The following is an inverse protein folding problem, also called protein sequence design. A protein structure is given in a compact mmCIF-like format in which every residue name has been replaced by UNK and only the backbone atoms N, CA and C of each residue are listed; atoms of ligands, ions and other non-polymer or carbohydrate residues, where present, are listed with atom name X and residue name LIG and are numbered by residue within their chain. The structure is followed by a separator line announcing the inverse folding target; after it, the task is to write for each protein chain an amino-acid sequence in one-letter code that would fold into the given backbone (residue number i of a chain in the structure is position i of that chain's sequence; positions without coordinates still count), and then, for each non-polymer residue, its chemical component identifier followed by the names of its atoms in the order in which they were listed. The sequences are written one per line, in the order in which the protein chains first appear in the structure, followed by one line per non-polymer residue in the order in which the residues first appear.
data_IF_895143011849
#
_entry.id   IF_895143011849
#
_cell.length_a   1.000
_cell.length_b   1.000
_cell.length_c   1.000
_cell.angle_alpha   90.00
_cell.angle_beta   90.00
_cell.angle_gamma   90.00
#
_symmetry.space_group_name_H-M   'P 1'
#
loop_
_entity.id
_entity.type
_entity.pdbx_description
1 polymer ?
#
# COMPACT_ATOMS: atom_id res chain seq x y z
N UNK A 1 1.76 -16.74 1.53
CA UNK A 1 1.79 -15.48 2.46
C UNK A 1 1.26 -15.04 3.59
N UNK A 2 -0.22 -14.74 3.13
CA UNK A 2 -0.40 -13.93 5.11
C UNK A 2 -0.09 -14.88 5.92
N UNK A 3 -0.07 -15.93 6.26
CA UNK A 3 0.29 -16.93 7.07
C UNK A 3 1.67 -16.54 7.55
N UNK A 4 2.54 -16.82 6.55
CA UNK A 4 4.10 -16.75 6.57
C UNK A 4 4.55 -15.06 7.03
N UNK A 5 3.45 -13.86 6.47
CA UNK A 5 3.76 -12.89 6.95
C UNK A 5 3.57 -12.50 8.70
N UNK A 6 2.11 -13.47 8.97
CA UNK A 6 2.05 -13.11 10.57
C UNK A 6 3.20 -14.08 11.14
N UNK A 7 3.65 -15.38 10.62
CA UNK A 7 4.82 -15.80 11.16
C UNK A 7 6.23 -14.83 11.41
N UNK A 8 6.47 -14.24 10.35
CA UNK A 8 7.62 -13.29 10.17
C UNK A 8 7.35 -12.01 11.17
N UNK A 9 6.31 -11.82 11.11
CA UNK A 9 5.78 -10.70 12.32
C UNK A 9 6.47 -11.05 13.67
N UNK A 10 6.21 -12.49 14.04
CA UNK A 10 6.72 -13.27 15.47
C UNK A 10 7.80 -13.75 15.70
N UNK A 11 8.72 -13.51 14.66
CA UNK A 11 10.32 -14.05 14.73
C UNK A 11 11.26 -12.97 14.96
N UNK A 12 10.77 -11.45 13.95
CA UNK A 12 12.02 -10.55 13.95
C UNK A 12 11.67 -9.42 14.58
N UNK A 13 10.47 -9.25 15.58
CA UNK A 13 10.21 -7.74 16.36
C UNK A 13 10.95 -6.32 15.80
N UNK A 14 10.63 -6.74 14.18
CA UNK A 14 10.99 -5.51 13.54
C UNK A 14 9.39 -5.21 12.58
N UNK A 15 8.87 -4.29 13.02
CA UNK A 15 7.80 -3.96 12.91
C UNK A 15 7.59 -2.98 10.93
N UNK A 16 8.67 -2.47 10.75
CA UNK A 16 8.35 -1.76 9.67
C UNK A 16 9.24 -2.83 8.33
N UNK A 17 9.67 -3.99 8.97
CA UNK A 17 9.64 -5.36 7.94
C UNK A 17 8.70 -6.00 7.84
N UNK A 18 7.82 -5.44 8.52
CA UNK A 18 6.28 -6.64 8.54
C UNK A 18 5.65 -5.61 7.36
N UNK A 19 5.43 -4.50 7.52
CA UNK A 19 4.93 -3.26 6.88
C UNK A 19 5.35 -3.18 5.41
N UNK A 20 6.72 -3.35 5.31
CA UNK A 20 7.35 -3.47 4.24
C UNK A 20 7.46 -4.64 3.40
N UNK A 21 6.58 -5.95 3.63
CA UNK A 21 6.75 -7.19 3.32
C UNK A 21 4.92 -7.28 3.12
N UNK A 22 3.97 -6.48 3.75
CA UNK A 22 2.76 -6.00 2.97
C UNK A 22 2.49 -5.19 2.09
N UNK A 23 3.25 -4.00 1.77
CA UNK A 23 3.77 -3.47 0.35
C UNK A 23 3.91 -4.15 -0.47
N UNK A 24 4.71 -4.46 -0.39
CA UNK A 24 5.47 -5.50 -1.60
C UNK A 24 4.91 -6.84 -2.12
N UNK A 25 3.90 -7.32 -0.76
CA UNK A 25 2.46 -8.57 -1.80
C UNK A 25 1.60 -7.55 -2.54
N UNK A 26 1.15 -6.43 -1.89
CA UNK A 26 0.92 -4.97 -3.05
C UNK A 26 1.33 -4.91 -4.51
N UNK A 27 2.26 -4.53 -4.22
CA UNK A 27 3.44 -4.11 -5.40
C UNK A 27 3.32 -5.11 -6.29
N UNK A 28 3.65 -6.38 -6.12
CA UNK A 28 3.58 -7.45 -6.91
C UNK A 28 2.33 -7.80 -7.59
N UNK A 29 1.22 -7.61 -6.77
CA UNK A 29 0.36 -8.23 -7.14
C UNK A 29 -0.76 -7.11 -8.04
N UNK A 30 -0.12 -5.76 -8.43
CA UNK A 30 -0.21 -4.75 -9.39
C UNK A 30 0.57 -5.10 -10.29
N UNK A 31 1.70 -5.11 -10.39
CA UNK A 31 2.78 -5.33 -11.53
C UNK A 31 2.73 -6.65 -12.12
N UNK A 32 2.11 -7.90 -11.35
CA UNK A 32 1.77 -9.08 -11.78
C UNK A 32 0.55 -8.25 -13.33
N UNK A 33 -0.69 -8.52 -12.65
CA UNK A 33 -1.46 -7.75 -13.51
C UNK A 33 -1.34 -6.67 -14.63
N UNK A 34 -0.67 -5.51 -14.45
CA UNK A 34 0.03 -4.90 -15.82
C UNK A 34 1.06 -5.99 -16.76
N UNK A 35 1.12 -7.07 -16.14
CA UNK A 35 2.33 -7.88 -16.82
C UNK A 35 1.26 -9.26 -17.72
N UNK A 36 0.45 -9.19 -16.97
CA UNK A 36 -0.27 -10.56 -17.33
C UNK A 36 -1.52 -10.41 -17.59
N UNK A 37 -2.60 -9.15 -17.51
CA UNK A 37 -3.91 -8.43 -17.76
C UNK A 37 -4.45 -9.17 -16.47
N UNK A 38 -5.94 -8.82 -16.44
CA UNK A 38 -6.43 -8.76 -15.22
C UNK A 38 -6.89 -10.45 -14.99
N UNK A 39 -6.92 -10.56 -13.53
CA UNK A 39 -7.73 -11.99 -12.73
C UNK A 39 -8.42 -12.22 -12.31
N UNK A 40 -9.20 -11.04 -11.62
CA UNK A 40 -10.29 -11.30 -11.25
C UNK A 40 -10.90 -10.46 -10.03
N UNK A 41 -12.23 -10.18 -9.49
CA UNK A 41 -12.31 -9.09 -7.81
C UNK A 41 -11.76 -10.19 -6.68
N UNK A 42 -11.66 -11.31 -6.50
CA UNK A 42 -11.29 -11.80 -5.04
C UNK A 42 -9.56 -11.71 -4.84
N UNK A 43 -8.77 -11.35 -6.04
CA UNK A 43 -8.16 -11.30 -6.30
C UNK A 43 -7.53 -9.60 -5.45
N UNK A 44 -8.30 -8.56 -6.20
CA UNK A 44 -8.17 -7.22 -5.85
C UNK A 44 -8.92 -6.78 -4.88
N UNK A 45 -9.70 -7.54 -4.35
CA UNK A 45 -10.03 -7.61 -2.94
C UNK A 45 -9.33 -7.79 -2.09
N UNK A 46 -8.10 -9.05 -1.93
CA UNK A 46 -7.07 -9.02 -1.18
C UNK A 46 -5.95 -8.16 -1.12
N UNK A 47 -5.73 -7.41 -2.32
CA UNK A 47 -4.72 -6.55 -2.37
C UNK A 47 -5.59 -5.10 -1.83
N UNK A 48 -6.22 -4.53 -2.12
CA UNK A 48 -7.04 -3.35 -1.21
C UNK A 48 -7.01 -3.95 0.16
N UNK A 49 -7.57 -4.88 0.82
CA UNK A 49 -7.36 -4.97 2.16
C UNK A 49 -5.61 -5.22 2.66
N UNK A 50 -4.70 -5.49 1.67
CA UNK A 50 -3.52 -5.41 2.37
C UNK A 50 -2.73 -3.57 2.30
N UNK A 51 -3.67 -3.35 1.14
CA UNK A 51 -3.23 -1.68 1.14
C UNK A 51 -3.54 -1.18 2.08
N UNK A 52 -4.81 -1.12 2.30
CA UNK A 52 -5.72 -0.70 3.83
C UNK A 52 -4.59 -0.94 4.89
N UNK A 53 -3.86 -2.30 4.98
CA UNK A 53 -3.93 -2.40 6.61
C UNK A 53 -2.43 -1.63 6.56
N UNK A 54 -1.88 -1.34 5.47
CA UNK A 54 -0.68 -0.67 5.15
C UNK A 54 -0.71 0.74 5.77
N UNK A 55 -1.92 1.09 4.89
CA UNK A 55 -2.06 2.69 5.21
C UNK A 55 -2.29 3.00 6.61
N UNK A 56 -3.04 2.00 7.60
CA UNK A 56 -3.48 2.21 9.19
C UNK A 56 -1.90 1.94 9.86
N UNK A 57 -1.26 1.11 9.25
CA UNK A 57 0.13 1.27 10.30
C UNK A 57 0.85 2.59 10.00
N UNK A 58 0.50 3.29 8.94
CA UNK A 58 1.07 4.50 8.28
C UNK A 58 0.73 5.72 9.05
N UNK A 59 -0.61 5.78 9.41
CA UNK A 59 -1.55 6.28 10.06
C UNK A 59 -1.25 6.60 11.24
N UNK A 60 -0.22 5.42 12.06
CA UNK A 60 -0.22 5.29 14.08
C UNK A 60 1.12 6.59 14.11
N UNK A 61 1.89 6.52 12.59
CA UNK A 61 3.89 7.09 12.96
C UNK A 61 3.96 7.65 11.60
N UNK A 62 3.75 8.79 11.57
CA UNK A 62 4.35 9.69 10.58
C UNK A 62 5.71 9.44 9.98
N UNK A 63 6.53 8.72 11.09
CA UNK A 63 8.01 8.59 10.46
C UNK A 63 7.99 6.96 9.57
N UNK A 64 6.65 6.56 9.98
CA UNK A 64 6.35 5.39 8.80
C UNK A 64 5.62 5.71 7.42
N UNK A 65 4.75 6.52 7.90
CA UNK A 65 4.42 6.78 6.65
C UNK A 65 5.42 7.35 5.54
N UNK A 66 6.36 8.59 6.16
CA UNK A 66 7.40 9.14 5.39
C UNK A 66 8.27 8.44 4.85
N UNK A 67 8.51 6.98 5.17
CA UNK A 67 9.05 5.87 4.90
C UNK A 67 8.52 5.27 3.73
N UNK A 68 7.12 5.11 3.94
CA UNK A 68 6.57 4.15 2.77
C UNK A 68 6.08 5.28 1.46
N UNK A 69 5.98 6.28 1.58
CA UNK A 69 5.25 7.36 0.79
C UNK A 69 5.20 7.26 -0.69
N UNK A 70 6.72 7.02 -1.01
CA UNK A 70 6.56 6.84 -2.46
C UNK A 70 6.24 5.89 -3.40
N UNK A 71 6.27 4.97 -2.04
CA UNK A 71 5.90 3.54 -2.79
C UNK A 71 4.49 3.29 -2.56
N UNK A 72 3.70 3.50 -1.18
CA UNK A 72 2.48 4.00 -1.75
C UNK A 72 1.91 4.40 -3.05
N UNK A 73 2.13 5.76 -2.68
CA UNK A 73 1.67 6.47 -4.25
C UNK A 73 1.83 5.60 -5.55
N UNK A 74 3.01 5.03 -5.85
CA UNK A 74 3.58 4.43 -6.71
C UNK A 74 2.53 3.23 -7.37
N UNK A 75 2.14 2.45 -6.02
CA UNK A 75 0.98 1.81 -6.25
C UNK A 75 -0.65 2.10 -6.54
N UNK A 76 -0.80 3.28 -6.55
CA UNK A 76 -1.67 3.92 -6.73
C UNK A 76 -1.19 4.22 -8.16
N UNK A 77 -0.53 4.98 -8.59
CA UNK A 77 0.11 5.21 -10.10
C UNK A 77 0.55 4.31 -10.58
N UNK A 78 0.35 2.86 -10.76
CA UNK A 78 0.46 1.82 -11.32
C UNK A 78 -0.35 1.05 -11.81
N UNK A 79 -1.44 1.18 -10.77
CA UNK A 79 -3.05 0.49 -11.06
C UNK A 79 -3.78 1.22 -11.82
N UNK A 80 -3.40 2.31 -12.25
CA UNK A 80 -4.15 3.74 -12.99
C UNK A 80 -4.73 1.96 -14.45
N UNK A 81 -6.04 2.38 -14.92
CA UNK A 81 -6.89 1.43 -15.66
C UNK A 81 -6.62 -0.34 -15.18
N UNK A 82 -6.49 -0.19 -13.97
CA UNK A 82 -6.59 -1.88 -13.71
C UNK A 82 -8.28 -1.75 -13.16
N UNK A 83 -9.06 -2.79 -13.95
CA UNK A 83 -10.82 -2.89 -13.72
C UNK A 83 -11.01 -3.17 -12.38
N UNK A 84 -12.14 -3.34 -11.64
CA UNK A 84 -12.97 -3.81 -11.05
C UNK A 84 -13.21 -2.89 -9.98
N UNK A 85 -12.88 -1.62 -10.40
CA UNK A 85 -12.50 -0.59 -8.83
C UNK A 85 -11.70 -0.85 -8.29
N UNK A 86 -10.67 -1.24 -8.71
CA UNK A 86 -9.09 -1.73 -8.10
C UNK A 86 -8.14 0.01 -7.69
N UNK A 87 -7.82 0.51 -8.82
CA UNK A 87 -7.64 2.00 -9.02
C UNK A 87 -8.00 2.63 -8.07
N UNK A 88 -9.55 2.86 -7.77
CA UNK A 88 -10.60 3.57 -7.30
C UNK A 88 -10.55 3.58 -5.63
N UNK A 89 -10.42 2.32 -5.57
CA UNK A 89 -10.51 1.65 -4.18
C UNK A 89 -9.06 2.17 -3.75
N UNK A 90 -8.03 1.73 -3.92
CA UNK A 90 -6.66 2.30 -3.68
C UNK A 90 -6.29 3.94 -3.89
N UNK A 91 -7.02 4.46 -4.36
CA UNK A 91 -7.12 5.70 -4.38
C UNK A 91 -7.14 6.69 -3.26
N UNK A 92 -8.80 5.94 -3.23
CA UNK A 92 -9.68 6.79 -1.76
C UNK A 92 -8.68 6.42 -0.22
N UNK A 93 -8.12 5.17 -0.65
CA UNK A 93 -7.37 4.72 0.55
C UNK A 93 -6.09 5.78 0.80
N UNK A 94 -5.49 5.87 -0.56
CA UNK A 94 -4.44 6.63 -0.15
C UNK A 94 -4.75 8.29 0.19
N UNK A 95 -5.23 8.76 -0.45
CA UNK A 95 -6.12 9.99 -0.37
C UNK A 95 -6.69 10.47 1.40
N UNK A 96 -6.74 9.70 1.96
CA UNK A 96 -7.73 9.38 3.15
C UNK A 96 -6.36 9.66 3.91
N UNK A 97 -5.19 9.67 3.83
CA UNK A 97 -4.07 9.55 4.76
C UNK A 97 -3.81 11.16 5.45
N UNK A 98 -3.82 11.05 6.80
CA UNK A 98 -3.76 12.41 7.56
C UNK A 98 -2.24 13.37 7.35
N UNK A 99 -1.53 12.95 6.82
CA UNK A 99 -0.17 13.00 7.08
C UNK A 99 0.25 14.30 5.32
N UNK A 100 -0.87 13.40 4.51
CA UNK A 100 -0.61 13.88 2.85
C UNK A 100 -0.24 15.70 2.57
N UNK A 101 -0.82 15.98 3.36
CA UNK A 101 -1.20 17.57 2.91
C UNK A 101 -0.33 18.57 4.16
N UNK A 102 0.40 17.74 4.77
CA UNK A 102 1.50 18.49 5.88
C UNK A 102 2.57 19.27 5.60
N UNK A 103 2.75 18.29 4.43
CA UNK A 103 4.38 18.62 3.45
C UNK A 103 4.34 19.59 2.66
N UNK A 104 3.23 20.07 2.40
CA UNK A 104 3.19 21.12 1.21
C UNK A 104 2.73 22.28 1.42
N UNK A 105 3.01 22.64 2.95
CA UNK A 105 3.36 24.27 3.51
C UNK A 105 4.94 24.72 3.32
N UNK A 106 5.55 23.80 2.98
CA UNK A 106 6.94 24.70 3.67
C UNK A 106 7.91 25.11 2.44
N UNK A 107 7.08 25.37 0.93
CA UNK A 107 8.01 25.80 -0.37
C UNK A 107 7.86 27.10 -0.62
N UNK A 108 7.27 27.90 0.10
CA UNK A 108 7.62 28.98 -0.29
C UNK A 108 8.13 30.48 0.82
N UNK A 109 9.18 30.12 1.32
CA UNK A 109 9.78 31.42 1.63
C UNK A 109 11.18 32.47 1.01
#
# INVERSE_FOLDING_TARGET
MKKEIANFKKVTDDYLKTVDLELFYVEMGTEYTNSFGDIGEGFYYSMVSMFQKVVEECEKDEEVFQHFKDRLYAVVVNSDGIGWGYHDALEEIYYSICWLFDDDDEEYI
#
